data_IF_238503693435
#
_entry.id   IF_238503693435
#
_cell.length_a   1.000
_cell.length_b   1.000
_cell.length_c   1.000
_cell.angle_alpha   90.00
_cell.angle_beta   90.00
_cell.angle_gamma   90.00
#
_symmetry.space_group_name_H-M   'P 1'
#
loop_
_entity.id
_entity.type
_entity.pdbx_description
1 polymer ?
#
# COMPACT_ATOMS: atom_id res chain seq x y z
N UNK A 1 -7.20 4.42 -25.88
CA UNK A 1 -7.04 3.55 -24.61
C UNK A 1 -7.98 2.78 -25.14
N UNK A 2 -7.70 1.04 -25.30
CA UNK A 2 -8.50 0.13 -25.22
C UNK A 2 -9.91 0.13 -24.08
N UNK A 3 -10.94 0.00 -24.04
CA UNK A 3 -11.87 0.07 -22.98
C UNK A 3 -11.65 -1.39 -22.59
N UNK A 4 -11.01 -2.12 -22.34
CA UNK A 4 -11.09 -3.18 -21.41
C UNK A 4 -9.70 -3.04 -20.85
N UNK A 5 -8.79 -1.78 -21.06
CA UNK A 5 -7.41 -1.96 -20.27
C UNK A 5 -7.63 -0.99 -19.51
N UNK A 6 -8.52 0.13 -19.82
CA UNK A 6 -8.97 0.69 -18.43
C UNK A 6 -10.19 0.28 -17.29
N UNK A 7 -10.65 -0.68 -17.65
CA UNK A 7 -11.33 -1.48 -16.98
C UNK A 7 -10.77 -2.26 -16.31
N UNK A 8 -9.70 -3.17 -16.47
CA UNK A 8 -8.54 -4.05 -15.98
C UNK A 8 -7.92 -2.63 -14.61
N UNK A 9 -7.59 -1.90 -15.32
CA UNK A 9 -6.96 -0.51 -13.93
C UNK A 9 -7.74 -0.47 -13.00
N UNK A 10 -8.99 -0.06 -13.43
CA UNK A 10 -10.24 0.61 -12.41
C UNK A 10 -10.60 -0.86 -11.14
N UNK A 11 -10.52 -2.38 -12.15
CA UNK A 11 -10.93 -3.29 -11.14
C UNK A 11 -9.07 -3.45 -10.13
N UNK A 12 -8.15 -2.97 -10.86
CA UNK A 12 -6.73 -3.23 -9.99
C UNK A 12 -7.02 -1.99 -9.04
N UNK A 13 -7.30 -1.34 -9.46
CA UNK A 13 -7.15 -0.37 -8.14
C UNK A 13 -7.89 -0.60 -7.43
N UNK A 14 -9.65 -0.81 -7.01
CA UNK A 14 -10.42 -1.46 -6.06
C UNK A 14 -9.39 -2.40 -5.27
N UNK A 15 -9.19 -2.95 -6.24
CA UNK A 15 -8.37 -4.39 -5.29
C UNK A 15 -7.52 -4.10 -4.60
N UNK A 16 -6.31 -3.23 -5.29
CA UNK A 16 -5.22 -2.96 -4.63
C UNK A 16 -5.30 -2.36 -3.17
N UNK A 17 -6.41 -1.08 -3.29
CA UNK A 17 -6.22 -0.18 -2.33
C UNK A 17 -6.68 -0.88 -0.52
N UNK A 18 -7.86 -1.62 -0.50
CA UNK A 18 -8.44 -1.92 0.76
C UNK A 18 -7.65 -3.76 0.71
N UNK A 19 -6.30 -4.05 0.12
CA UNK A 19 -5.25 -5.25 0.27
C UNK A 19 -4.00 -4.36 1.19
N UNK A 20 -4.00 -3.44 0.34
CA UNK A 20 -2.85 -2.53 1.02
C UNK A 20 -2.99 -2.33 2.49
N UNK A 21 -4.74 -1.44 2.09
CA UNK A 21 -5.34 -0.79 3.99
C UNK A 21 -5.46 -2.18 4.74
N UNK A 22 -5.45 -3.35 4.72
CA UNK A 22 -5.94 -4.96 5.35
C UNK A 22 -4.53 -5.39 6.17
N UNK A 23 -3.18 -5.39 5.14
CA UNK A 23 -1.90 -5.54 5.33
C UNK A 23 -1.21 -4.34 6.07
N UNK A 24 -1.79 -3.57 5.69
CA UNK A 24 -1.15 -1.94 6.22
C UNK A 24 -1.61 -1.85 8.17
N UNK A 25 -2.92 -2.13 8.47
CA UNK A 25 -3.28 -1.92 9.57
C UNK A 25 -2.59 -2.91 10.41
N UNK A 26 -1.82 -2.14 11.37
CA UNK A 26 -1.12 -2.78 12.37
C UNK A 26 -2.60 -3.29 13.00
N UNK A 27 -3.08 -4.68 13.98
CA UNK A 27 -3.29 -5.35 14.58
C UNK A 27 -4.00 -4.51 16.05
N UNK A 28 -3.26 -3.46 16.35
CA UNK A 28 -3.56 -2.35 17.36
C UNK A 28 -3.52 -0.68 16.47
N UNK A 29 -3.92 -0.54 15.39
CA UNK A 29 -4.25 0.72 15.24
C UNK A 29 -6.07 1.51 15.62
N UNK A 30 -6.81 0.28 15.82
CA UNK A 30 -8.21 0.32 16.38
C UNK A 30 -8.21 0.51 17.78
N UNK A 31 -7.22 0.54 18.60
CA UNK A 31 -7.16 1.25 19.92
C UNK A 31 -6.48 2.37 20.46
N UNK A 32 -6.27 3.19 19.30
CA UNK A 32 -6.25 4.38 19.30
C UNK A 32 -7.22 4.99 19.67
N UNK A 33 -7.66 4.75 21.25
CA UNK A 33 -9.01 5.70 21.96
C UNK A 33 -8.85 5.22 23.42
N UNK A 34 -8.26 4.08 23.79
CA UNK A 34 -8.95 3.93 25.29
C UNK A 34 -7.47 4.13 26.51
N UNK A 35 -6.96 4.58 25.96
CA UNK A 35 -5.02 4.31 26.94
C UNK A 35 -4.62 5.79 26.33
N UNK A 36 -4.51 6.72 26.25
CA UNK A 36 -4.09 7.91 26.16
C UNK A 36 -2.59 7.75 24.67
N UNK A 37 -2.94 7.32 23.76
CA UNK A 37 -2.04 7.01 22.58
C UNK A 37 -2.73 8.40 21.89
N UNK A 38 -2.58 9.36 21.62
CA UNK A 38 -2.86 10.35 20.88
C UNK A 38 -2.16 10.38 19.35
N UNK A 39 -1.27 10.02 18.96
CA UNK A 39 -0.48 9.70 17.87
C UNK A 39 0.15 8.53 17.15
N UNK A 40 0.14 8.25 16.13
CA UNK A 40 0.68 6.64 15.71
C UNK A 40 2.26 6.89 15.87
N UNK A 41 2.95 7.75 16.42
CA UNK A 41 4.03 7.90 16.80
C UNK A 41 4.22 7.20 18.66
N UNK A 42 3.50 7.09 18.84
CA UNK A 42 3.07 6.49 20.43
C UNK A 42 2.85 5.34 20.44
N UNK A 43 2.12 4.61 19.39
CA UNK A 43 1.90 3.24 18.82
C UNK A 43 3.39 2.57 18.44
N UNK A 44 3.94 2.85 17.81
CA UNK A 44 5.23 2.92 17.43
C UNK A 44 6.13 2.58 18.45
N UNK A 45 6.50 3.87 19.18
CA UNK A 45 7.58 3.41 20.83
C UNK A 45 6.55 2.25 21.09
N UNK A 46 5.53 1.74 21.65
CA UNK A 46 5.00 0.48 22.37
C UNK A 46 4.91 -0.79 21.96
N UNK A 47 5.15 -0.75 20.48
CA UNK A 47 5.35 -1.98 19.33
C UNK A 47 6.39 -2.47 19.05
N UNK A 48 7.46 -2.04 19.25
CA UNK A 48 9.09 -1.72 18.76
C UNK A 48 9.41 -3.64 18.76
N UNK A 49 8.77 -3.89 19.88
CA UNK A 49 8.86 -5.88 20.23
C UNK A 49 7.87 -6.82 19.02
N UNK A 50 7.10 -6.26 18.24
CA UNK A 50 5.43 -7.12 17.38
C UNK A 50 5.55 -6.18 16.57
N UNK A 51 6.61 -5.84 15.25
CA UNK A 51 6.70 -5.12 14.26
C UNK A 51 6.28 -6.41 13.03
N UNK A 52 5.20 -6.02 12.89
CA UNK A 52 3.98 -7.12 11.63
C UNK A 52 4.26 -6.34 10.68
N UNK A 53 4.31 -5.10 10.18
CA UNK A 53 4.85 -4.46 9.16
C UNK A 53 5.80 -5.22 7.88
N UNK A 54 6.56 -5.56 8.50
CA UNK A 54 7.27 -6.57 7.64
C UNK A 54 6.61 -7.58 6.86
N UNK A 55 5.60 -8.31 7.67
CA UNK A 55 5.07 -9.52 6.83
C UNK A 55 3.97 -8.34 5.99
N UNK A 56 3.52 -7.46 6.35
CA UNK A 56 2.48 -6.71 5.33
C UNK A 56 3.44 -5.85 3.72
N UNK A 57 4.42 -5.60 4.17
CA UNK A 57 4.88 -5.39 3.41
C UNK A 57 5.55 -6.88 1.98
N UNK A 58 6.15 -7.61 2.99
CA UNK A 58 5.97 -9.21 1.89
C UNK A 58 4.80 -9.49 1.10
N UNK A 59 3.55 -9.52 2.12
CA UNK A 59 2.50 -9.83 1.39
C UNK A 59 2.19 -8.82 0.14
N UNK A 60 2.20 -7.27 -0.06
CA UNK A 60 1.82 -6.73 -0.56
C UNK A 60 2.59 -6.57 -2.19
N UNK A 61 3.83 -6.86 -1.91
CA UNK A 61 5.23 -7.37 -2.88
C UNK A 61 4.56 -7.73 -3.96
N UNK A 62 3.71 -8.85 -3.84
CA UNK A 62 3.40 -9.40 -5.59
C UNK A 62 2.02 -8.57 -6.27
N UNK A 63 1.40 -7.66 -5.71
CA UNK A 63 0.28 -6.92 -6.27
C UNK A 63 1.60 -5.81 -7.02
N UNK A 64 2.60 -5.63 -7.16
CA UNK A 64 3.35 -5.12 -8.08
C UNK A 64 3.58 -6.25 -9.03
N UNK A 65 3.85 -7.46 -9.29
CA UNK A 65 4.57 -8.22 -10.23
C UNK A 65 3.47 -8.18 -11.33
N UNK A 66 1.84 -8.48 -11.09
CA UNK A 66 1.10 -7.79 -12.74
C UNK A 66 1.64 -6.66 -13.25
N UNK A 67 2.12 -6.06 -12.67
CA UNK A 67 2.44 -4.36 -12.98
C UNK A 67 3.59 -4.63 -14.04
N UNK A 68 4.87 -5.02 -13.70
CA UNK A 68 6.09 -5.13 -14.02
C UNK A 68 6.16 -5.82 -14.90
N UNK A 69 5.31 -7.35 -14.70
CA UNK A 69 4.92 -8.21 -15.87
C UNK A 69 4.62 -7.47 -17.83
N UNK A 70 3.25 -6.64 -17.30
CA UNK A 70 3.34 -5.60 -18.28
C UNK A 70 3.71 -4.86 -18.58
N UNK A 71 4.55 -4.09 -18.08
CA UNK A 71 5.72 -3.20 -18.74
C UNK A 71 6.75 -3.64 -19.28
N UNK A 72 7.17 -4.64 -19.09
CA UNK A 72 8.28 -5.28 -19.42
C UNK A 72 7.91 -6.26 -20.65
N UNK A 73 7.00 -7.21 -20.50
CA UNK A 73 6.86 -8.05 -21.71
C UNK A 73 6.15 -7.70 -23.01
N UNK A 74 4.93 -6.99 -22.14
CA UNK A 74 4.05 -6.55 -23.97
C UNK A 74 4.30 -4.87 -23.95
N UNK A 75 5.17 -4.46 -23.90
CA UNK A 75 5.33 -3.09 -24.72
C UNK A 75 4.08 -2.14 -24.39
N UNK A 76 3.46 -2.11 -24.18
CA UNK A 76 1.80 -1.29 -24.24
C UNK A 76 2.39 -0.46 -23.47
N UNK A 77 2.26 0.41 -23.69
CA UNK A 77 3.10 1.85 -23.60
C UNK A 77 1.52 2.56 -22.91
N UNK A 78 1.14 2.31 -22.48
CA UNK A 78 -0.01 3.16 -21.77
C UNK A 78 0.03 3.78 -20.81
N UNK A 79 0.04 5.40 -21.19
CA UNK A 79 0.14 6.80 -19.66
C UNK A 79 -0.24 6.19 -18.36
N UNK A 80 -1.94 6.02 -18.94
CA UNK A 80 -2.66 5.33 -17.59
C UNK A 80 -2.29 4.82 -17.13
N UNK A 81 -1.78 2.96 -17.84
CA UNK A 81 -1.38 2.29 -16.55
C UNK A 81 0.15 2.58 -15.63
N UNK A 82 0.78 3.70 -16.16
CA UNK A 82 1.82 4.21 -15.58
C UNK A 82 1.73 5.31 -14.42
N UNK A 83 0.24 6.16 -14.73
CA UNK A 83 -0.37 6.54 -14.04
C UNK A 83 -1.22 5.73 -12.59
N UNK A 84 -1.98 4.71 -13.06
CA UNK A 84 -2.28 3.70 -12.07
C UNK A 84 -1.14 2.93 -11.29
N UNK A 85 -0.27 2.55 -11.80
CA UNK A 85 0.71 2.28 -10.39
C UNK A 85 1.40 2.83 -9.93
N UNK A 86 1.67 4.09 -10.09
CA UNK A 86 2.24 5.44 -9.75
C UNK A 86 1.28 5.47 -8.60
N UNK A 87 0.12 6.19 -8.66
CA UNK A 87 -1.00 6.24 -7.55
C UNK A 87 -0.79 5.15 -6.43
N UNK A 88 -0.71 3.67 -6.64
CA UNK A 88 -0.63 2.73 -6.18
C UNK A 88 0.12 2.66 -5.64
N UNK A 89 1.35 2.52 -5.90
CA UNK A 89 2.91 2.67 -5.59
C UNK A 89 2.98 3.37 -4.17
N UNK A 90 2.77 4.68 -4.81
CA UNK A 90 2.76 5.99 -4.17
C UNK A 90 1.97 6.00 -2.57
N UNK A 91 0.41 5.15 -2.88
CA UNK A 91 -0.29 5.03 -1.14
C UNK A 91 0.54 4.08 -0.70
N UNK A 92 1.21 3.03 -1.30
CA UNK A 92 1.54 1.58 -0.57
C UNK A 92 2.63 2.31 0.26
N UNK A 93 3.65 2.97 -0.88
CA UNK A 93 4.92 4.15 0.47
C UNK A 93 4.82 4.83 1.25
N UNK A 94 3.51 5.72 1.11
CA UNK A 94 3.00 6.67 2.65
C UNK A 94 2.61 5.88 3.43
N UNK A 95 1.82 4.68 3.34
CA UNK A 95 1.14 3.68 4.67
C UNK A 95 2.40 2.85 5.51
N UNK A 96 3.47 2.61 4.50
CA UNK A 96 4.59 1.83 5.14
C UNK A 96 5.75 2.20 5.66
N UNK A 97 5.97 3.34 4.96
CA UNK A 97 7.12 4.13 5.24
C UNK A 97 6.94 5.98 5.60
N UNK A 98 6.12 6.87 4.58
CA UNK A 98 6.35 7.76 5.25
C UNK A 98 5.77 8.21 6.06
N UNK A 99 4.16 7.85 6.42
CA UNK A 99 3.50 8.06 7.65
C UNK A 99 4.38 7.92 8.65
N UNK A 100 5.31 6.78 9.40
CA UNK A 100 6.36 6.83 10.41
C UNK A 100 7.64 8.04 10.21
N UNK A 101 8.35 8.54 9.10
CA UNK A 101 8.96 9.42 8.83
C UNK A 101 8.62 10.78 10.17
N UNK A 102 7.55 11.16 9.90
CA UNK A 102 6.91 12.54 10.47
C UNK A 102 6.92 11.91 12.33
N UNK A 103 7.18 10.64 12.61
CA UNK A 103 7.16 10.25 13.71
C UNK A 103 8.60 10.32 14.53
N UNK A 104 9.39 10.96 13.82
CA UNK A 104 10.96 10.87 13.99
C UNK A 104 11.62 12.48 14.85
#
# INVERSE_FOLDING_TARGET
>A
MSARMFVLCCIWFVVAIPWIVITSTLDKEWMIDEGGVKNICHVLEYLENDDTRDVGVIMTLPLFFPFFWFALWRKKRGWFMYATALAIFGYWLWQFFLRYQFCL
#
